data_IF_380771219521
#
_entry.id   IF_380771219521
#
_cell.length_a   1.000
_cell.length_b   1.000
_cell.length_c   1.000
_cell.angle_alpha   90.00
_cell.angle_beta   90.00
_cell.angle_gamma   90.00
#
_symmetry.space_group_name_H-M   'P 1'
#
loop_
_entity.id
_entity.type
_entity.pdbx_description
1 polymer ?
#
# COMPACT_ATOMS: atom_id res chain seq x y z
N UNK A 1 24.52 4.81 11.01
CA UNK A 1 23.05 4.80 11.42
C UNK A 1 21.97 4.18 10.23
N UNK A 2 22.82 4.56 8.90
CA UNK A 2 21.82 3.93 8.12
C UNK A 2 21.98 2.47 7.94
N UNK A 3 22.84 1.64 8.09
CA UNK A 3 22.87 0.31 8.28
C UNK A 3 21.61 -0.15 9.17
N UNK A 4 21.43 0.57 10.54
CA UNK A 4 20.92 -0.05 11.58
C UNK A 4 18.95 0.43 11.00
N UNK A 5 18.49 1.16 10.12
CA UNK A 5 17.37 1.84 9.61
C UNK A 5 17.39 0.68 8.25
N UNK A 6 18.67 0.17 7.26
CA UNK A 6 18.37 -0.96 6.31
C UNK A 6 18.32 -2.27 7.34
N UNK A 7 18.83 -2.44 8.54
CA UNK A 7 18.60 -4.27 9.01
C UNK A 7 17.45 -3.85 9.71
N UNK A 8 16.72 -2.96 10.05
CA UNK A 8 15.22 -2.98 10.39
C UNK A 8 14.09 -3.00 9.14
N UNK A 9 14.61 -2.42 8.15
CA UNK A 9 13.95 -2.22 6.48
C UNK A 9 13.71 -3.66 6.35
N UNK A 10 14.73 -4.68 6.36
CA UNK A 10 14.57 -5.92 6.07
C UNK A 10 13.40 -6.53 6.19
N UNK A 11 12.75 -6.04 7.60
CA UNK A 11 11.42 -6.92 7.67
C UNK A 11 10.42 -6.55 6.97
N UNK A 12 10.37 -5.01 6.63
CA UNK A 12 9.27 -4.45 5.71
C UNK A 12 9.82 -5.02 4.29
N UNK A 13 10.93 -5.20 3.72
CA UNK A 13 10.93 -6.47 2.86
C UNK A 13 10.45 -7.63 2.79
N UNK A 14 11.19 -7.85 3.45
CA UNK A 14 10.55 -9.37 3.44
C UNK A 14 8.92 -9.94 3.79
N UNK A 15 8.14 -8.88 4.22
CA UNK A 15 6.85 -9.13 4.54
C UNK A 15 5.92 -8.40 3.03
N UNK A 16 6.68 -7.33 2.40
CA UNK A 16 6.09 -6.98 0.81
C UNK A 16 6.87 -8.01 0.15
N UNK A 17 7.43 -8.50 0.19
CA UNK A 17 8.16 -9.69 -1.12
C UNK A 17 7.30 -10.88 -0.76
N UNK A 18 6.81 -11.43 0.64
CA UNK A 18 5.45 -12.22 0.99
C UNK A 18 4.44 -12.42 0.33
N UNK A 19 3.83 -10.60 0.59
CA UNK A 19 2.80 -10.20 0.12
C UNK A 19 2.51 -10.29 -1.34
N UNK A 20 3.61 -9.59 -2.43
CA UNK A 20 4.13 -10.21 -3.85
C UNK A 20 3.32 -11.09 -4.46
N UNK A 21 4.14 -12.35 -3.39
CA UNK A 21 3.88 -13.68 -3.96
C UNK A 21 2.50 -14.03 -3.87
N UNK A 22 1.42 -13.92 -2.72
CA UNK A 22 0.37 -13.99 -2.21
C UNK A 22 -0.82 -13.15 -3.54
N UNK A 23 -0.56 -12.63 -3.01
CA UNK A 23 -1.12 -11.47 -4.81
C UNK A 23 -0.82 -12.16 -6.23
N UNK A 24 0.18 -12.36 -6.47
CA UNK A 24 0.39 -13.25 -7.74
C UNK A 24 -0.30 -14.73 -8.06
N UNK A 25 -0.01 -15.70 -6.48
CA UNK A 25 -0.73 -16.47 -6.69
C UNK A 25 -2.64 -16.26 -6.73
N UNK A 26 -2.62 -15.31 -6.06
CA UNK A 26 -4.32 -14.95 -5.97
C UNK A 26 -4.69 -15.04 -7.36
N UNK A 27 -4.01 -14.45 -8.29
CA UNK A 27 -4.57 -14.03 -9.62
C UNK A 27 -4.41 -15.09 -10.73
N UNK A 28 -3.32 -15.96 -10.44
CA UNK A 28 -2.94 -17.57 -11.08
C UNK A 28 -3.45 -18.51 -10.63
N UNK A 29 -3.44 -19.18 -9.79
CA UNK A 29 -3.22 -20.29 -9.08
C UNK A 29 -4.28 -20.59 -7.81
N UNK A 30 -4.48 -19.56 -7.26
CA UNK A 30 -5.43 -20.07 -6.07
C UNK A 30 -6.78 -20.47 -6.44
N UNK A 31 -7.28 -21.46 -5.44
CA UNK A 31 -8.62 -21.70 -5.84
C UNK A 31 -9.51 -20.48 -5.71
N UNK A 32 -10.74 -20.01 -6.24
CA UNK A 32 -11.40 -18.94 -5.77
C UNK A 32 -12.24 -19.00 -4.40
N UNK A 33 -12.37 -20.63 -3.64
CA UNK A 33 -13.02 -20.28 -2.38
C UNK A 33 -12.23 -20.05 -1.46
N UNK A 34 -10.78 -19.75 -1.42
CA UNK A 34 -9.72 -19.66 -0.62
C UNK A 34 -9.77 -17.59 -0.33
N UNK A 35 -10.37 -17.01 -1.65
CA UNK A 35 -10.21 -15.93 -1.59
C UNK A 35 -10.05 -14.93 -0.30
N UNK A 36 -11.20 -15.37 0.32
CA UNK A 36 -11.33 -14.70 1.88
C UNK A 36 -10.14 -14.71 3.01
N UNK A 37 -9.61 -15.62 2.87
CA UNK A 37 -8.33 -16.22 3.86
C UNK A 37 -7.04 -15.35 3.20
N UNK A 38 -7.08 -15.24 1.89
CA UNK A 38 -5.73 -15.03 1.39
C UNK A 38 -6.30 -13.63 1.33
N UNK A 39 -6.98 -12.96 1.56
CA UNK A 39 -7.34 -10.89 1.60
C UNK A 39 -6.98 -10.94 2.92
N UNK A 40 -7.77 -11.69 4.04
CA UNK A 40 -7.44 -11.67 5.34
C UNK A 40 -5.59 -11.30 5.87
N UNK A 41 -4.82 -12.81 5.36
CA UNK A 41 -3.66 -12.82 5.15
C UNK A 41 -2.71 -11.87 4.87
N UNK A 42 -3.34 -10.77 3.54
CA UNK A 42 -2.83 -9.83 2.67
C UNK A 42 -2.79 -8.51 3.89
N UNK A 43 -4.21 -8.29 4.52
CA UNK A 43 -4.48 -7.39 5.12
C UNK A 43 -3.82 -7.02 6.04
N UNK A 44 -3.64 -8.66 7.21
CA UNK A 44 -2.81 -8.36 8.55
C UNK A 44 -1.29 -7.92 8.40
N UNK A 45 -0.61 -8.71 7.13
CA UNK A 45 0.70 -8.32 6.64
C UNK A 45 1.16 -6.56 6.45
N UNK A 46 -0.21 -6.07 5.42
CA UNK A 46 -0.13 -4.73 5.18
C UNK A 46 -0.44 -3.55 6.65
N UNK A 47 -0.59 -4.14 7.45
CA UNK A 47 -0.91 -3.80 8.75
C UNK A 47 0.14 -3.38 9.65
N UNK A 48 1.64 -5.12 9.46
CA UNK A 48 2.23 -4.85 10.10
C UNK A 48 3.33 -4.28 9.29
N UNK A 49 3.54 -4.37 8.38
CA UNK A 49 4.27 -3.24 7.12
C UNK A 49 4.06 -1.89 7.43
N UNK A 50 2.72 -1.10 7.80
CA UNK A 50 2.64 0.11 8.07
C UNK A 50 3.02 0.47 9.46
N UNK A 51 2.87 -0.30 10.26
CA UNK A 51 3.49 -0.56 12.01
C UNK A 51 5.41 -0.41 12.03
N UNK A 52 5.61 -0.95 11.04
CA UNK A 52 7.39 -1.09 11.06
C UNK A 52 7.44 0.03 10.16
N UNK A 53 7.46 0.50 9.21
CA UNK A 53 6.97 2.04 8.55
C UNK A 53 7.39 2.85 9.51
N UNK A 54 6.40 2.94 10.24
CA UNK A 54 6.32 4.20 11.27
C UNK A 54 7.06 4.43 12.18
N UNK A 55 7.74 3.31 12.85
CA UNK A 55 8.25 2.83 13.51
C UNK A 55 9.87 3.05 13.20
N UNK A 56 10.11 3.49 11.98
CA UNK A 56 11.34 3.90 11.68
C UNK A 56 11.81 5.45 11.63
N UNK A 57 10.33 6.32 11.69
CA UNK A 57 10.39 7.38 11.82
C UNK A 57 11.27 8.72 12.16
N UNK A 58 11.24 7.98 13.49
CA UNK A 58 12.21 9.00 14.47
C UNK A 58 13.59 8.84 14.33
N UNK A 59 14.18 7.85 13.52
CA UNK A 59 15.47 7.36 13.55
C UNK A 59 15.16 8.20 11.87
N UNK A 60 14.78 8.05 10.67
CA UNK A 60 14.62 8.73 9.99
C UNK A 60 14.81 10.30 9.78
N UNK A 61 14.29 10.83 11.41
CA UNK A 61 14.42 12.28 11.36
C UNK A 61 15.50 12.63 12.13
N UNK A 62 16.44 11.77 12.17
CA UNK A 62 17.48 12.04 13.12
C UNK A 62 18.91 12.36 12.04
N UNK A 63 18.21 11.68 10.88
CA UNK A 63 19.65 11.33 9.44
C UNK A 63 19.59 13.18 9.31
N UNK A 64 21.01 13.02 9.40
CA UNK A 64 21.52 14.86 8.64
C UNK A 64 21.62 14.23 6.96
N UNK A 65 21.24 14.56 5.70
CA UNK A 65 21.30 14.34 4.56
C UNK A 65 22.61 14.73 4.22
N UNK A 66 23.35 15.46 4.62
CA UNK A 66 25.08 15.85 4.73
C UNK A 66 26.12 14.72 5.00
N UNK A 67 25.63 14.41 6.32
CA UNK A 67 26.31 12.67 6.67
C UNK A 67 26.12 11.75 5.68
N UNK A 68 25.54 11.64 4.23
CA UNK A 68 25.07 10.36 3.56
C UNK A 68 25.44 10.87 2.09
N UNK A 69 26.36 9.78 1.58
CA UNK A 69 26.60 9.41 0.24
C UNK A 69 25.19 9.26 -0.70
N UNK A 70 25.09 9.53 -1.95
CA UNK A 70 24.03 9.53 -2.67
C UNK A 70 23.17 8.51 -2.34
N UNK A 71 23.63 7.47 -2.51
CA UNK A 71 22.42 5.90 -2.13
C UNK A 71 21.72 6.26 -1.08
N UNK A 72 22.91 6.87 0.13
CA UNK A 72 22.12 6.91 1.64
C UNK A 72 20.74 7.84 1.74
N UNK A 73 21.24 8.77 1.28
CA UNK A 73 20.08 10.62 0.50
C UNK A 73 18.83 9.44 -0.10
N UNK A 74 19.12 8.93 -1.10
CA UNK A 74 18.15 7.93 -1.79
C UNK A 74 17.21 7.03 -1.22
N UNK A 75 18.17 6.22 -0.03
CA UNK A 75 17.69 4.80 0.40
C UNK A 75 16.29 6.46 1.46
N UNK A 76 17.18 7.06 2.54
CA UNK A 76 16.47 8.47 3.10
C UNK A 76 14.83 9.04 2.57
N UNK A 77 15.52 9.25 1.75
CA UNK A 77 14.29 10.33 0.89
C UNK A 77 13.02 9.28 0.56
N UNK A 78 13.28 7.74 0.23
CA UNK A 78 12.00 7.17 -0.24
C UNK A 78 11.29 6.39 1.41
N UNK A 79 12.01 6.46 2.14
CA UNK A 79 11.39 5.67 3.41
C UNK A 79 10.91 6.85 3.88
N UNK A 80 11.01 7.83 4.24
CA UNK A 80 10.51 9.25 4.83
C UNK A 80 8.90 9.60 3.96
N UNK A 81 9.01 9.39 2.46
CA UNK A 81 7.98 9.16 1.81
C UNK A 81 6.94 8.38 2.02
N UNK A 82 7.46 6.90 2.32
CA UNK A 82 6.22 6.09 2.85
C UNK A 82 5.98 6.23 4.18
N UNK A 83 6.91 6.93 5.33
CA UNK A 83 6.32 7.11 6.65
C UNK A 83 5.57 8.46 6.22
N UNK A 84 5.63 9.26 5.74
CA UNK A 84 4.28 10.71 5.20
C UNK A 84 2.96 10.03 4.92
N UNK A 85 3.06 9.00 3.69
CA UNK A 85 1.85 8.32 3.23
C UNK A 85 1.65 7.75 4.15
N UNK A 86 2.22 6.78 5.08
CA UNK A 86 1.44 6.39 6.77
C UNK A 86 1.21 7.01 7.61
N UNK A 87 2.09 8.54 7.72
CA UNK A 87 1.08 9.25 8.72
C UNK A 87 0.17 10.20 8.38
N UNK A 88 -0.20 10.31 6.94
CA UNK A 88 -1.36 11.18 6.45
C UNK A 88 -2.69 10.74 6.70
N UNK A 89 -2.64 8.91 5.77
CA UNK A 89 -3.44 8.30 5.23
C UNK A 89 -4.41 7.10 6.79
N UNK A 90 -5.01 7.21 7.08
CA UNK A 90 -5.46 6.55 8.33
C UNK A 90 -5.72 5.05 8.04
N UNK A 91 -5.34 4.30 9.05
CA UNK A 91 -5.49 2.77 8.61
C UNK A 91 -6.40 1.78 8.06
N UNK A 92 -7.85 2.40 8.91
CA UNK A 92 -9.17 2.30 8.24
C UNK A 92 -9.17 2.34 6.90
N UNK A 93 -8.44 3.54 6.10
CA UNK A 93 -9.05 3.22 4.72
C UNK A 93 -8.04 2.51 4.07
N UNK A 94 -6.74 2.20 4.39
CA UNK A 94 -5.93 1.22 3.91
C UNK A 94 -6.36 -0.10 3.83
N UNK A 95 -6.77 -0.47 5.42
CA UNK A 95 -7.30 -1.88 5.20
C UNK A 95 -8.65 -2.16 4.42
N UNK A 96 -9.86 -0.58 4.75
CA UNK A 96 -11.02 -1.06 3.42
C UNK A 96 -10.73 -1.45 2.14
N UNK A 97 -9.23 -0.30 1.78
CA UNK A 97 -8.84 -0.49 0.19
C UNK A 97 -8.27 -1.71 0.11
N UNK A 98 -7.32 -2.64 0.80
CA UNK A 98 -6.86 -3.79 0.79
C UNK A 98 -7.85 -5.45 0.68
N UNK A 99 -8.74 -4.74 1.75
CA UNK A 99 -9.90 -5.60 1.49
C UNK A 99 -10.87 -5.40 0.09
N UNK A 100 -11.68 -4.29 -0.07
CA UNK A 100 -11.79 -4.37 -1.80
C UNK A 100 -11.65 -4.75 -2.80
N UNK A 101 -9.74 -4.86 -2.97
CA UNK A 101 -9.34 -5.05 -3.21
C UNK A 101 -9.48 -6.67 -3.56
N UNK A 102 -9.10 -7.79 -3.13
CA UNK A 102 -9.00 -8.86 -2.36
C UNK A 102 -10.95 -9.44 -3.16
N UNK A 103 -11.76 -8.55 -2.33
CA UNK A 103 -13.35 -9.14 -2.52
C UNK A 103 -13.49 -8.83 -4.42
N UNK A 104 -13.62 -7.60 -4.37
CA UNK A 104 -13.46 -7.51 -5.91
C UNK A 104 -12.61 -7.75 -7.01
N UNK A 105 -11.57 -8.50 -6.81
CA UNK A 105 -11.20 -9.52 -8.09
C UNK A 105 -11.62 -10.65 -8.62
N UNK A 106 -12.18 -11.25 -7.17
CA UNK A 106 -12.87 -12.08 -7.67
C UNK A 106 -14.35 -11.94 -8.69
N UNK A 107 -14.71 -10.96 -8.34
CA UNK A 107 -15.78 -10.10 -8.86
C UNK A 107 -15.78 -9.64 -10.09
N UNK A 108 -14.60 -9.20 -10.25
CA UNK A 108 -14.39 -8.13 -11.20
C UNK A 108 -14.32 -9.37 -12.52
N UNK A 109 -13.30 -10.59 -12.22
CA UNK A 109 -12.87 -11.80 -13.50
C UNK A 109 -14.29 -12.16 -13.63
N UNK A 110 -15.19 -12.61 -13.01
CA UNK A 110 -16.76 -12.65 -13.47
C UNK A 110 -17.65 -11.97 -14.06
N UNK A 111 -17.43 -10.64 -13.58
CA UNK A 111 -18.51 -9.68 -13.86
C UNK A 111 -17.60 -9.04 -15.76
N UNK A 112 -16.38 -9.81 -15.78
CA UNK A 112 -16.06 -9.31 -16.95
C UNK A 112 -15.94 -10.10 -18.02
N UNK A 113 -15.90 -11.45 -17.32
CA UNK A 113 -16.60 -12.20 -18.26
C UNK A 113 -17.98 -12.95 -18.87
N UNK A 114 -18.90 -11.84 -18.20
CA UNK A 114 -20.02 -11.78 -18.75
C UNK A 114 -20.69 -10.56 -18.89
N UNK A 115 -20.03 -10.00 -19.28
CA UNK A 115 -19.60 -8.27 -19.47
C UNK A 115 -20.60 -7.17 -18.90
N UNK A 116 -20.80 -8.06 -17.17
CA UNK A 116 -22.04 -7.36 -16.31
C UNK A 116 -21.32 -6.10 -15.21
N UNK A 117 -21.05 -5.30 -16.03
CA UNK A 117 -20.49 -3.96 -14.95
C UNK A 117 -21.08 -3.53 -13.77
N UNK A 118 -22.71 -3.69 -13.90
CA UNK A 118 -22.93 -3.81 -12.95
C UNK A 118 -22.88 -4.67 -11.18
N UNK A 119 -22.51 -5.44 -11.43
CA UNK A 119 -21.97 -6.51 -10.18
C UNK A 119 -20.78 -5.98 -9.96
N UNK A 120 -19.86 -5.58 -10.58
CA UNK A 120 -18.63 -4.46 -10.39
C UNK A 120 -19.09 -2.93 -9.61
N UNK A 121 -19.66 -2.72 -9.99
CA UNK A 121 -20.28 -0.65 -10.05
C UNK A 121 -20.23 -0.71 -8.32
N UNK A 122 -20.94 -1.13 -7.44
CA UNK A 122 -20.36 -0.75 -6.11
C UNK A 122 -19.48 -1.20 -5.73
N UNK A 123 -18.09 -2.03 -6.19
CA UNK A 123 -16.85 -1.91 -5.55
C UNK A 123 -16.13 -1.08 -6.04
N UNK A 124 -16.27 -0.31 -7.74
CA UNK A 124 -15.45 0.52 -8.07
C UNK A 124 -15.53 1.77 -7.54
N UNK A 125 -16.93 2.13 -7.28
CA UNK A 125 -17.61 3.14 -6.78
C UNK A 125 -16.94 3.50 -4.89
N UNK A 126 -16.98 2.51 -4.39
CA UNK A 126 -16.13 2.76 -3.02
C UNK A 126 -14.89 2.67 -3.24
N UNK A 127 -14.24 2.08 -4.02
CA UNK A 127 -12.66 2.65 -4.17
C UNK A 127 -12.46 3.68 -4.66
N UNK A 128 -13.10 4.32 -5.56
CA UNK A 128 -13.26 5.69 -6.03
C UNK A 128 -13.22 6.75 -4.79
N UNK A 129 -14.46 6.56 -3.90
CA UNK A 129 -14.36 7.52 -2.88
C UNK A 129 -13.01 7.48 -1.57
N UNK A 130 -13.06 5.68 -1.46
CA UNK A 130 -11.67 6.13 -0.56
C UNK A 130 -9.98 6.67 -1.08
N UNK A 131 -9.93 7.06 -2.38
CA UNK A 131 -8.89 7.04 -3.34
C UNK A 131 -9.18 9.00 -3.24
N UNK A 132 -10.26 9.05 -3.27
CA UNK A 132 -10.12 10.21 -2.90
C UNK A 132 -10.15 11.44 -1.57
N UNK A 133 -10.61 10.53 -0.62
CA UNK A 133 -9.66 10.21 0.66
C UNK A 133 -8.73 10.67 1.15
N UNK A 134 -7.70 9.10 0.27
CA UNK A 134 -6.59 9.44 0.29
C UNK A 134 -5.70 10.65 -0.17
N UNK A 135 -6.70 11.05 -1.52
CA UNK A 135 -6.12 12.22 -2.08
C UNK A 135 -6.40 13.54 -0.91
N UNK A 136 -7.43 13.58 -0.42
CA UNK A 136 -7.46 14.90 0.32
C UNK A 136 -6.42 14.61 1.62
N UNK A 137 -6.29 13.64 2.36
CA UNK A 137 -5.32 13.37 3.24
C UNK A 137 -3.68 13.52 3.43
N UNK A 138 -3.66 13.22 1.43
CA UNK A 138 -2.23 13.37 1.58
C UNK A 138 -1.47 15.26 0.89
N UNK A 139 -2.70 15.81 0.75
CA UNK A 139 -2.72 16.98 -0.32
C UNK A 139 -2.18 17.01 -1.24
N UNK A 140 -2.55 18.04 -1.88
CA UNK A 140 -2.44 18.71 -3.50
C UNK A 140 -2.36 19.90 -3.61
N UNK A 141 -1.93 20.26 -4.80
CA UNK A 141 -1.23 21.79 -5.39
C UNK A 141 -2.35 21.31 -6.89
N UNK A 142 -3.55 21.90 -6.70
CA UNK A 142 -4.29 21.63 -8.02
C UNK A 142 -5.24 20.66 -8.17
N UNK A 143 -5.24 19.65 -8.37
CA UNK A 143 -6.46 18.87 -8.52
C UNK A 143 -5.86 17.58 -7.70
N UNK A 144 -7.10 16.95 -7.40
CA UNK A 144 -6.90 15.78 -5.99
C UNK A 144 -6.32 14.69 -6.95
N UNK A 145 -6.28 14.08 -8.19
CA UNK A 145 -5.70 13.34 -9.17
C UNK A 145 -3.68 13.87 -9.07
N UNK A 146 -3.30 14.79 -8.68
CA UNK A 146 -2.05 15.02 -8.76
C UNK A 146 -1.16 14.25 -7.56
N UNK A 147 -2.28 14.26 -6.15
CA UNK A 147 -1.61 13.35 -5.00
C UNK A 147 -1.65 12.25 -5.36
N UNK A 148 -2.60 11.66 -6.13
CA UNK A 148 -2.65 10.19 -6.17
C UNK A 148 -1.45 9.93 -7.30
N UNK A 149 -1.01 10.90 -8.36
CA UNK A 149 -0.63 10.33 -9.62
C UNK A 149 1.34 10.28 -8.65
N UNK A 150 1.48 11.31 -7.51
CA UNK A 150 2.36 11.45 -7.15
C UNK A 150 2.75 10.05 -6.68
N UNK A 151 1.70 9.43 -5.90
CA UNK A 151 2.09 8.15 -5.33
C UNK A 151 2.91 6.70 -6.57
N UNK A 152 3.07 7.13 -7.56
CA UNK A 152 3.17 6.02 -8.45
C UNK A 152 4.36 6.80 -9.57
N UNK A 153 4.36 8.29 -9.36
CA UNK A 153 5.77 8.76 -9.93
C UNK A 153 6.91 9.56 -8.93
#
# INVERSE_FOLDING_TARGET
MLDKILEEYRRIWALNYASSLLGWDLETYMPEDDSQLRGEAIANISTVVRELTLSLADKLDKVRDEDLDDFGRGVVRVLRRSVRFYRAVPREITEELDRLASQSAVVWREARRRSDFKSFEPYLRRIVELEKEVADRLGYEGHPYDALVDLYE
#
